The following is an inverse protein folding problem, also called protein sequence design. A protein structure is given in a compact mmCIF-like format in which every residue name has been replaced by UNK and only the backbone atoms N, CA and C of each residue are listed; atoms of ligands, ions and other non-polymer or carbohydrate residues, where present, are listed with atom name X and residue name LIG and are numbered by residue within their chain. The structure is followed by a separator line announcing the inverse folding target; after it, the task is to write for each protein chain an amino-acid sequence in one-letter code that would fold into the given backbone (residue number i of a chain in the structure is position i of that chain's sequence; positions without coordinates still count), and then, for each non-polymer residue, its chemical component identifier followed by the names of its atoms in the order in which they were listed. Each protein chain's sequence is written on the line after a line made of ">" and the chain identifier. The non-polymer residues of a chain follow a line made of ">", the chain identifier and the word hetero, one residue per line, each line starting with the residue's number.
data_IF_605982344317
#
_entry.id   IF_605982344317
#
_cell.length_a   1.000
_cell.length_b   1.000
_cell.length_c   1.000
_cell.angle_alpha   90.00
_cell.angle_beta   90.00
_cell.angle_gamma   90.00
#
_symmetry.space_group_name_H-M   'P 1'
#
loop_
_entity.id
_entity.type
_entity.pdbx_description
1 polymer ?
#
# COMPACT_ATOMS: atom_id res chain seq x y z
N UNK A 1 47.50 -6.57 17.67
CA UNK A 1 46.01 -7.19 16.36
C UNK A 1 44.80 -6.63 17.05
N UNK A 2 44.49 -5.12 17.14
CA UNK A 2 43.16 -4.20 17.90
C UNK A 2 41.85 -5.09 17.38
N UNK A 3 41.74 -5.84 17.59
CA UNK A 3 39.73 -6.08 17.80
C UNK A 3 38.82 -5.15 17.74
N UNK A 4 38.54 -3.65 17.03
CA UNK A 4 37.84 -2.79 17.39
C UNK A 4 36.54 -3.75 17.49
N UNK A 5 35.74 -4.04 18.62
CA UNK A 5 34.26 -3.93 19.07
C UNK A 5 33.82 -3.23 18.62
N UNK A 6 32.81 -3.97 17.26
CA UNK A 6 31.82 -3.54 16.98
C UNK A 6 30.65 -2.43 17.55
N UNK A 7 30.37 -1.28 17.72
CA UNK A 7 29.76 -0.74 17.88
C UNK A 7 28.21 -1.51 17.63
N UNK A 8 27.28 -1.86 19.11
CA UNK A 8 26.44 -2.53 19.04
C UNK A 8 24.98 -1.44 19.09
N UNK A 9 24.58 -1.39 17.62
CA UNK A 9 23.70 -0.21 17.69
C UNK A 9 22.51 -0.95 17.66
N UNK A 10 21.05 -0.11 18.72
CA UNK A 10 20.29 -0.52 19.57
C UNK A 10 19.36 0.43 18.55
N UNK A 11 18.50 -0.49 18.21
CA UNK A 11 17.50 0.34 17.43
C UNK A 11 16.07 0.21 17.58
N UNK A 12 15.01 1.25 18.04
CA UNK A 12 13.76 1.42 18.15
C UNK A 12 12.77 1.66 16.85
N UNK A 13 11.83 0.68 16.35
CA UNK A 13 11.64 0.41 15.19
C UNK A 13 10.13 0.59 15.12
N UNK A 14 9.41 1.85 14.62
CA UNK A 14 7.66 1.93 14.56
C UNK A 14 7.60 1.51 12.56
N UNK A 15 6.68 0.38 13.02
CA UNK A 15 5.62 -0.39 12.10
C UNK A 15 4.45 0.14 11.78
N UNK A 16 4.18 0.93 10.53
CA UNK A 16 2.73 0.97 10.40
C UNK A 16 1.92 0.59 9.58
N UNK A 17 1.04 0.01 10.33
CA UNK A 17 -0.72 -0.74 9.81
C UNK A 17 -1.01 -1.65 10.64
N UNK A 18 -1.28 -2.98 10.69
CA UNK A 18 -2.46 -4.20 11.86
C UNK A 18 -2.59 -5.09 10.90
N UNK A 19 -2.22 -5.68 9.68
CA UNK A 19 -2.32 -6.72 9.58
C UNK A 19 -1.58 -7.77 9.62
N UNK A 20 -1.98 -9.05 8.75
CA UNK A 20 -0.75 -10.28 9.41
C UNK A 20 0.61 -10.05 8.25
N UNK A 21 0.25 -8.84 7.01
CA UNK A 21 1.93 -8.98 7.39
C UNK A 21 2.70 -8.10 7.85
N UNK A 22 2.27 -6.61 8.61
CA UNK A 22 2.77 -6.06 9.78
C UNK A 22 3.14 -6.99 10.44
N UNK A 23 2.37 -7.74 11.27
CA UNK A 23 2.87 -8.96 12.28
C UNK A 23 4.01 -10.18 11.89
N UNK A 24 4.11 -10.02 10.93
CA UNK A 24 5.07 -11.38 9.85
C UNK A 24 6.34 -10.33 10.40
N UNK A 25 6.29 -9.03 10.19
CA UNK A 25 7.50 -8.45 9.70
C UNK A 25 8.02 -8.15 10.92
N UNK A 26 7.41 -7.29 12.21
CA UNK A 26 7.21 -7.53 13.12
C UNK A 26 8.02 -8.47 14.27
N UNK A 27 7.15 -9.65 14.09
CA UNK A 27 8.08 -11.33 14.17
C UNK A 27 9.35 -11.78 13.96
N UNK A 28 9.37 -10.96 12.96
CA UNK A 28 10.94 -11.29 11.91
C UNK A 28 11.57 -10.19 12.49
N UNK A 29 11.49 -9.11 12.94
CA UNK A 29 12.53 -8.10 13.47
C UNK A 29 12.88 -8.42 14.86
N UNK A 30 11.89 -8.95 16.00
CA UNK A 30 12.23 -9.24 17.30
C UNK A 30 13.56 -10.17 17.30
N UNK A 31 13.43 -10.89 16.37
CA UNK A 31 14.33 -12.22 16.09
C UNK A 31 15.88 -11.35 16.17
N UNK A 32 16.14 -9.82 16.25
CA UNK A 32 17.31 -9.56 15.55
C UNK A 32 17.77 -8.51 17.75
N UNK A 33 18.60 -9.05 17.72
CA UNK A 33 19.19 -8.77 19.32
C UNK A 33 19.41 -7.10 19.21
N UNK A 34 19.87 -6.52 18.19
CA UNK A 34 20.05 -5.50 17.96
C UNK A 34 18.83 -4.40 17.75
N UNK A 35 17.73 -4.72 17.59
CA UNK A 35 16.11 -4.16 18.04
C UNK A 35 15.92 -4.38 18.97
N UNK A 36 15.83 -3.32 19.87
CA UNK A 36 15.40 -3.19 21.59
C UNK A 36 13.95 -2.86 21.58
N UNK A 37 13.40 -1.82 20.69
CA UNK A 37 12.16 -1.90 21.18
C UNK A 37 11.25 -1.31 19.57
N UNK A 38 10.19 -2.13 19.62
CA UNK A 38 9.10 -2.43 18.35
C UNK A 38 7.88 -1.61 18.77
N UNK A 39 7.07 -0.90 18.00
CA UNK A 39 5.98 -0.13 18.12
C UNK A 39 5.32 -0.13 17.00
N UNK A 40 3.90 -0.34 17.05
CA UNK A 40 2.84 -0.74 15.42
C UNK A 40 1.72 0.49 16.24
N UNK A 41 1.47 0.82 14.92
CA UNK A 41 0.42 2.30 14.62
C UNK A 41 -0.37 1.18 13.48
N UNK A 42 -1.90 1.01 13.66
CA UNK A 42 -2.03 1.05 14.69
C UNK A 42 -2.08 -0.63 15.23
N UNK A 43 -1.70 -1.44 14.98
CA UNK A 43 -1.29 -3.36 15.16
C UNK A 43 -2.62 -3.63 14.94
N UNK A 44 -2.76 -4.58 15.90
CA UNK A 44 -3.72 -5.75 16.94
C UNK A 44 -3.82 -6.37 17.38
N UNK A 45 -4.33 -7.27 18.34
CA UNK A 45 -3.98 -8.27 19.38
C UNK A 45 -2.90 -8.94 19.20
N UNK A 46 -2.79 -9.83 18.20
CA UNK A 46 -1.66 -10.13 17.99
C UNK A 46 -0.06 -9.66 18.16
N UNK A 47 -0.29 -8.51 17.25
CA UNK A 47 1.03 -7.77 17.90
C UNK A 47 0.95 -7.05 18.93
N UNK A 48 -0.17 -7.27 20.12
CA UNK A 48 0.39 -6.77 20.92
C UNK A 48 0.74 -7.28 21.99
N UNK A 49 1.02 -8.59 21.53
CA UNK A 49 1.58 -9.50 22.58
C UNK A 49 3.11 -9.61 22.44
N UNK A 50 4.03 -8.82 21.17
CA UNK A 50 5.07 -9.32 21.34
C UNK A 50 5.60 -7.47 20.41
N UNK A 51 5.08 -6.64 20.00
CA UNK A 51 5.20 -5.06 20.30
C UNK A 51 4.21 -3.67 21.07
N UNK A 52 4.95 -2.84 21.18
CA UNK A 52 3.90 -1.84 21.60
C UNK A 52 3.03 -1.34 20.39
N UNK A 53 1.60 -1.72 21.14
CA UNK A 53 0.98 -1.29 19.43
C UNK A 53 0.08 0.45 20.15
N UNK A 54 0.33 1.49 19.25
CA UNK A 54 -0.40 2.99 19.48
C UNK A 54 -1.54 3.30 18.63
N UNK A 55 -2.64 3.66 19.33
CA UNK A 55 -3.98 3.73 18.81
C UNK A 55 -4.19 4.79 17.73
N UNK A 56 -2.90 5.16 16.49
CA UNK A 56 -2.84 5.81 15.89
C UNK A 56 -3.23 5.44 14.25
N UNK A 57 -4.45 5.19 13.95
CA UNK A 57 -4.60 5.12 12.20
C UNK A 57 -4.03 5.00 11.24
N UNK A 58 -3.34 4.21 10.27
CA UNK A 58 -2.24 4.01 9.22
C UNK A 58 -2.16 5.21 8.50
N UNK A 59 -3.24 5.59 8.14
CA UNK A 59 -3.38 7.09 7.23
C UNK A 59 -3.64 7.93 7.77
N UNK A 60 -3.19 8.27 9.12
CA UNK A 60 -3.13 9.30 9.88
C UNK A 60 -1.69 9.61 9.97
N UNK A 61 -1.51 10.21 8.52
CA UNK A 61 0.43 10.58 8.16
C UNK A 61 0.49 11.61 9.53
N UNK A 62 -0.23 12.92 9.70
CA UNK A 62 0.27 14.04 10.68
C UNK A 62 0.16 12.98 11.98
N UNK A 63 -0.35 12.64 12.41
CA UNK A 63 -0.46 11.86 14.14
C UNK A 63 0.32 11.16 13.61
N UNK A 64 1.61 9.94 13.03
CA UNK A 64 2.40 8.88 12.49
C UNK A 64 3.84 9.92 13.15
N UNK A 65 3.74 11.19 12.43
CA UNK A 65 4.68 11.82 11.90
C UNK A 65 5.17 12.55 13.44
N UNK A 66 4.12 13.41 13.79
CA UNK A 66 4.34 13.69 15.36
C UNK A 66 4.49 12.74 15.98
N UNK A 67 3.86 11.42 16.29
CA UNK A 67 4.11 10.22 17.29
C UNK A 67 5.86 9.67 16.93
N UNK A 68 6.51 9.40 15.52
CA UNK A 68 7.67 9.13 15.27
C UNK A 68 8.70 10.05 16.01
N UNK A 69 8.61 11.71 15.59
CA UNK A 69 9.57 12.78 16.15
C UNK A 69 9.52 12.78 17.80
N UNK A 70 8.42 12.85 18.26
CA UNK A 70 8.41 12.52 19.70
C UNK A 70 9.19 10.84 20.34
N UNK A 71 8.55 9.88 19.68
CA UNK A 71 9.46 8.78 20.49
C UNK A 71 11.26 8.75 19.61
N UNK A 72 11.44 8.98 18.72
CA UNK A 72 13.29 9.28 18.15
C UNK A 72 12.96 7.61 17.81
N UNK A 73 12.42 7.54 16.50
CA UNK A 73 12.57 6.20 15.77
C UNK A 73 14.06 6.31 14.57
N UNK A 74 14.59 5.30 15.24
CA UNK A 74 16.03 5.08 14.10
C UNK A 74 15.08 4.51 12.63
N UNK A 75 14.25 3.63 12.95
CA UNK A 75 13.37 3.03 11.51
C UNK A 75 12.16 3.45 11.23
N UNK A 76 11.50 4.10 10.54
CA UNK A 76 9.71 3.44 10.16
C UNK A 76 9.55 2.64 8.81
N UNK A 77 9.05 1.66 9.06
CA UNK A 77 8.56 0.74 8.38
C UNK A 77 6.81 1.28 7.91
N UNK A 78 6.62 1.43 6.43
CA UNK A 78 5.10 1.50 6.15
C UNK A 78 5.19 0.90 5.29
N UNK A 79 3.96 -0.15 5.68
CA UNK A 79 4.04 -1.39 4.87
C UNK A 79 2.57 -2.05 4.33
N UNK A 80 1.51 -0.74 4.84
CA UNK A 80 0.01 -0.89 3.70
C UNK A 80 0.15 0.14 2.56
N UNK A 81 -0.42 -0.41 1.65
CA UNK A 81 -0.74 0.67 0.33
C UNK A 81 -1.09 1.49 0.55
N UNK A 82 -2.05 2.28 1.31
CA UNK A 82 -2.99 3.31 1.45
C UNK A 82 -1.64 4.60 2.33
N UNK A 83 -1.24 4.65 3.02
CA UNK A 83 0.03 5.32 3.65
C UNK A 83 1.09 5.65 2.64
N UNK A 84 1.38 4.97 2.05
CA UNK A 84 2.54 4.80 0.65
C UNK A 84 2.07 5.74 -0.21
N UNK A 85 0.95 5.62 -0.51
CA UNK A 85 0.04 6.31 -1.90
C UNK A 85 -0.34 7.43 -1.28
N UNK A 86 -0.62 7.60 0.05
CA UNK A 86 -0.87 9.25 0.23
C UNK A 86 0.61 10.10 0.89
N UNK A 87 1.52 9.29 0.56
CA UNK A 87 3.07 9.96 0.76
C UNK A 87 3.46 10.17 2.47
N UNK A 88 3.26 9.02 3.08
CA UNK A 88 3.54 9.14 4.56
C UNK A 88 5.40 8.89 4.74
N UNK A 89 5.75 8.04 3.76
CA UNK A 89 7.36 7.95 3.36
C UNK A 89 7.94 9.28 3.11
N UNK A 90 7.73 9.98 2.08
CA UNK A 90 7.70 11.55 1.48
C UNK A 90 7.75 12.68 2.62
N UNK A 91 6.55 12.21 4.10
CA UNK A 91 6.74 13.10 4.90
C UNK A 91 7.40 13.13 6.07
N UNK A 92 7.52 11.62 6.61
CA UNK A 92 8.34 11.43 7.38
C UNK A 92 10.11 11.75 6.94
N UNK A 93 10.89 11.55 5.40
CA UNK A 93 11.96 11.97 5.40
C UNK A 93 11.89 13.56 4.98
N UNK A 94 10.73 14.21 4.82
CA UNK A 94 11.17 15.53 5.02
C UNK A 94 11.65 16.40 6.30
N UNK A 95 10.86 15.42 7.63
CA UNK A 95 11.17 15.38 8.51
C UNK A 95 12.44 14.97 9.74
N UNK A 96 13.08 14.72 8.28
CA UNK A 96 14.18 13.90 8.66
C UNK A 96 14.31 12.47 8.99
N UNK A 97 13.62 11.56 8.96
CA UNK A 97 12.82 10.50 9.35
C UNK A 97 13.14 9.61 8.82
N UNK A 98 13.94 8.36 9.23
CA UNK A 98 14.64 7.59 8.13
C UNK A 98 13.10 6.45 7.76
N UNK A 99 12.65 6.39 6.84
CA UNK A 99 11.13 5.15 6.55
C UNK A 99 12.26 3.99 5.48
N UNK A 100 11.59 2.74 6.05
CA UNK A 100 11.84 2.05 4.75
C UNK A 100 9.92 1.82 3.84
N UNK A 101 10.06 2.04 2.70
CA UNK A 101 8.88 2.23 1.56
C UNK A 101 8.96 3.05 0.73
N UNK A 102 8.29 2.48 -0.29
CA UNK A 102 9.08 3.38 -1.54
C UNK A 102 7.98 5.05 -1.67
N UNK A 103 8.77 6.10 -1.91
CA UNK A 103 8.38 7.42 -1.97
C UNK A 103 6.56 7.41 -3.00
N UNK A 104 5.78 8.42 -2.70
CA UNK A 104 4.04 8.66 -3.30
C UNK A 104 4.52 8.59 -4.58
N UNK A 105 5.26 8.83 -5.26
CA UNK A 105 5.70 9.03 -6.68
C UNK A 105 5.90 7.34 -7.28
N UNK A 106 5.97 6.46 -6.75
CA UNK A 106 6.56 5.26 -6.81
C UNK A 106 5.59 4.55 -6.74
N UNK A 107 4.60 4.49 -5.13
CA UNK A 107 3.47 3.86 -5.01
C UNK A 107 2.86 4.32 -6.00
N UNK A 108 2.57 5.10 -6.47
CA UNK A 108 1.31 5.11 -7.79
C UNK A 108 1.36 3.83 -8.94
N UNK A 109 2.20 2.74 -8.84
CA UNK A 109 2.22 1.61 -9.12
C UNK A 109 1.33 0.97 -8.79
N UNK A 110 1.19 0.99 -7.74
CA UNK A 110 -0.06 0.20 -6.75
C UNK A 110 -1.04 0.98 -6.88
N UNK A 111 -1.47 1.93 -6.35
CA UNK A 111 -2.49 2.93 -6.62
C UNK A 111 -3.05 3.10 -7.64
N UNK A 112 -2.33 3.15 -8.69
CA UNK A 112 -3.41 3.37 -10.35
C UNK A 112 -3.18 2.13 -10.91
N UNK A 113 -4.04 1.80 -11.57
CA UNK A 113 -4.39 0.77 -12.85
C UNK A 113 -3.82 1.04 -14.04
N UNK A 114 -4.42 2.46 -14.26
CA UNK A 114 -3.90 2.87 -15.80
C UNK A 114 -2.46 3.25 -15.51
N UNK A 115 -1.88 4.42 -14.39
CA UNK A 115 -0.61 4.46 -13.88
C UNK A 115 0.45 3.14 -14.80
N UNK A 116 0.56 1.73 -13.84
CA UNK A 116 0.77 0.79 -14.06
C UNK A 116 0.79 0.85 -15.89
N UNK A 117 -0.80 0.47 -15.92
CA UNK A 117 -0.53 -0.25 -17.52
C UNK A 117 0.45 0.85 -18.39
N UNK A 118 0.05 2.10 -18.11
CA UNK A 118 0.78 3.10 -19.06
C UNK A 118 2.29 2.90 -19.17
N UNK A 119 2.53 2.39 -17.81
CA UNK A 119 4.09 2.73 -17.39
C UNK A 119 4.68 0.95 -18.52
N UNK A 120 4.00 0.16 -18.23
CA UNK A 120 4.33 -1.05 -18.79
C UNK A 120 3.93 -0.99 -20.60
N UNK A 121 3.48 -0.34 -21.08
CA UNK A 121 3.28 -0.28 -22.07
C UNK A 121 4.35 0.51 -23.02
N UNK A 122 4.74 1.39 -21.90
CA UNK A 122 6.03 2.80 -22.59
C UNK A 122 6.89 1.94 -22.55
N UNK A 123 7.43 0.83 -21.67
CA UNK A 123 8.24 0.39 -21.60
C UNK A 123 8.35 -1.44 -22.08
N UNK A 124 7.60 -1.79 -22.61
CA UNK A 124 7.21 -2.83 -23.15
C UNK A 124 7.31 -4.12 -22.45
N UNK A 125 6.86 -3.89 -21.26
CA UNK A 125 7.14 -4.52 -20.09
C UNK A 125 5.53 -5.58 -20.69
N UNK A 126 5.71 -7.16 -20.44
CA UNK A 126 4.49 -7.86 -21.13
C UNK A 126 3.04 -8.14 -19.83
N UNK A 127 2.20 -7.45 -20.44
CA UNK A 127 0.85 -7.16 -19.61
C UNK A 127 -0.15 -7.62 -20.54
N UNK A 128 -1.13 -7.81 -20.24
CA UNK A 128 -2.70 -8.41 -20.90
C UNK A 128 -3.35 -6.74 -21.52
N UNK A 129 -3.69 -6.76 -22.97
CA UNK A 129 -4.23 -5.85 -23.59
C UNK A 129 -5.54 -4.64 -21.68
N UNK A 130 -5.55 -3.52 -22.19
CA UNK A 130 -6.23 -2.49 -21.31
C UNK A 130 -6.47 -1.52 -22.07
N UNK A 131 -7.39 -1.66 -22.01
CA UNK A 131 -8.55 -0.33 -22.55
C UNK A 131 -9.38 0.57 -21.66
N UNK A 132 -9.20 2.22 -21.58
CA UNK A 132 -9.06 2.49 -20.40
C UNK A 132 -10.31 3.78 -21.29
N UNK A 133 -11.66 4.13 -19.94
CA UNK A 133 -12.17 5.20 -20.10
C UNK A 133 -12.62 5.69 -18.56
N UNK A 134 -13.20 7.01 -19.24
CA UNK A 134 -13.67 7.85 -18.06
C UNK A 134 -15.32 8.46 -18.39
N UNK A 135 -16.01 7.12 -19.47
CA UNK A 135 -17.00 7.78 -19.52
C UNK A 135 -17.54 6.50 -19.99
N UNK A 136 -18.83 6.59 -19.38
CA UNK A 136 -19.92 5.40 -19.14
C UNK A 136 -20.48 5.22 -20.71
N UNK A 137 -20.78 6.10 -21.56
CA UNK A 137 -21.26 5.20 -22.88
C UNK A 137 -20.41 4.82 -23.69
N UNK A 138 -19.07 5.41 -23.72
CA UNK A 138 -17.73 4.89 -24.72
C UNK A 138 -17.39 3.48 -23.83
N UNK A 139 -17.86 3.34 -22.81
CA UNK A 139 -17.15 1.68 -22.32
C UNK A 139 -17.96 0.68 -22.30
N UNK A 140 -19.47 1.30 -22.41
CA UNK A 140 -21.08 0.14 -22.62
C UNK A 140 -20.41 -0.05 -24.12
N UNK A 141 -20.39 0.99 -25.02
CA UNK A 141 -19.97 0.35 -26.25
C UNK A 141 -18.94 -0.27 -26.79
N UNK A 142 -18.05 -0.33 -25.63
CA UNK A 142 -16.56 -1.29 -25.77
C UNK A 142 -17.04 -2.56 -25.34
N UNK A 143 -17.76 -2.87 -23.79
CA UNK A 143 -18.08 -4.42 -23.28
C UNK A 143 -19.16 -4.93 -24.21
N UNK A 144 -20.09 -4.55 -25.10
CA UNK A 144 -21.05 -4.50 -26.07
C UNK A 144 -20.31 -6.01 -27.19
N UNK A 145 -19.15 -5.46 -27.27
CA UNK A 145 -18.13 -6.29 -28.68
C UNK A 145 -17.07 -6.89 -28.30
N UNK A 146 -16.75 -6.53 -26.92
CA UNK A 146 -15.17 -7.02 -26.71
C UNK A 146 -15.17 -8.74 -26.37
N UNK A 147 -13.62 -9.15 -26.40
CA UNK A 147 -14.07 -10.33 -26.59
C UNK A 147 -14.66 -11.21 -25.11
N UNK A 148 -14.93 -11.91 -24.86
CA UNK A 148 -15.24 -12.50 -23.29
C UNK A 148 -14.43 -13.58 -23.27
N UNK A 149 -13.78 -14.37 -21.61
CA UNK A 149 -14.10 -13.61 -20.78
C UNK A 149 -13.60 -11.62 -20.36
N UNK A 150 -14.00 -11.07 -20.50
CA UNK A 150 -13.79 -9.86 -19.43
C UNK A 150 -13.32 -9.14 -18.82
N UNK A 151 -12.41 -8.30 -17.71
CA UNK A 151 -12.18 -8.27 -16.62
C UNK A 151 -12.43 -6.78 -16.49
N UNK A 152 -13.56 -6.17 -15.53
CA UNK A 152 -13.81 -4.88 -15.66
C UNK A 152 -12.92 -3.88 -14.07
N UNK A 153 -12.15 -3.07 -13.69
CA UNK A 153 -11.80 -2.86 -12.95
C UNK A 153 -11.83 -1.22 -12.39
N UNK A 154 -12.09 -0.98 -11.32
CA UNK A 154 -11.98 0.35 -10.79
C UNK A 154 -10.51 0.72 -11.22
N UNK A 155 -10.03 1.92 -11.36
CA UNK A 155 -8.92 2.53 -11.33
C UNK A 155 -8.71 3.40 -9.43
N UNK A 156 -7.39 3.09 -9.04
CA UNK A 156 -7.26 3.28 -7.87
C UNK A 156 -7.18 1.88 -6.79
N UNK A 157 -6.91 2.48 -4.91
CA UNK A 157 -6.88 1.78 -4.13
C UNK A 157 -8.52 1.39 -4.29
N UNK A 158 -8.92 -0.23 -4.22
CA UNK A 158 -10.36 -0.53 -3.75
C UNK A 158 -9.87 -2.30 -3.15
N UNK A 159 -9.06 -2.06 -1.98
CA UNK A 159 -8.82 -3.26 -1.43
C UNK A 159 -9.24 -3.99 -2.17
N UNK A 160 -8.83 -4.37 -3.33
CA UNK A 160 -8.96 -5.72 -3.60
C UNK A 160 -10.34 -6.19 -4.50
N UNK A 161 -11.50 -4.98 -3.92
CA UNK A 161 -13.06 -5.33 -4.43
C UNK A 161 -13.40 -4.54 -5.67
N UNK A 162 -12.69 -3.51 -5.90
CA UNK A 162 -12.79 -3.11 -7.49
C UNK A 162 -12.53 -3.80 -9.22
N UNK A 163 -12.65 -5.44 -8.87
CA UNK A 163 -12.23 -6.16 -9.80
C UNK A 163 -13.19 -7.00 -9.88
N UNK A 164 -13.92 -6.89 -11.33
CA UNK A 164 -15.13 -8.09 -11.55
C UNK A 164 -14.65 -8.42 -12.74
N UNK A 165 -14.73 -10.19 -12.80
CA UNK A 165 -14.68 -10.85 -13.86
C UNK A 165 -15.92 -11.08 -14.64
N UNK A 166 -16.16 -10.55 -16.07
CA UNK A 166 -17.20 -10.85 -16.54
C UNK A 166 -17.49 -12.29 -18.12
N UNK A 167 -18.24 -13.04 -17.57
CA UNK A 167 -18.01 -14.05 -18.88
C UNK A 167 -19.22 -13.76 -20.01
N UNK A 168 -20.17 -12.62 -19.58
CA UNK A 168 -21.08 -12.51 -20.88
C UNK A 168 -21.19 -11.01 -20.59
N UNK A 169 -22.26 -10.07 -21.77
CA UNK A 169 -22.13 -8.87 -21.58
C UNK A 169 -22.95 -8.33 -20.60
N UNK A 170 -24.18 -9.01 -20.27
CA UNK A 170 -24.36 -8.25 -19.16
C UNK A 170 -24.31 -8.02 -17.73
N UNK A 171 -23.08 -9.19 -17.40
CA UNK A 171 -22.41 -8.71 -16.22
C UNK A 171 -21.59 -7.79 -16.85
N UNK A 172 -20.93 -7.34 -17.75
CA UNK A 172 -19.95 -6.45 -17.79
C UNK A 172 -20.53 -5.36 -17.70
N UNK A 173 -21.78 -5.08 -18.34
CA UNK A 173 -22.91 -4.12 -18.18
C UNK A 173 -22.77 -3.60 -16.60
N UNK A 174 -23.60 -4.92 -15.75
CA UNK A 174 -23.90 -4.46 -14.51
C UNK A 174 -22.54 -3.99 -13.83
N UNK A 175 -21.55 -4.59 -13.92
CA UNK A 175 -20.35 -4.08 -13.46
C UNK A 175 -19.72 -2.64 -14.06
N UNK A 176 -19.78 -1.86 -15.14
CA UNK A 176 -19.63 -0.75 -15.04
C UNK A 176 -20.81 0.16 -14.70
N UNK A 177 -22.10 0.01 -14.13
CA UNK A 177 -22.99 0.45 -13.16
C UNK A 177 -22.18 0.17 -12.15
N UNK A 178 -21.75 -0.48 -11.28
CA UNK A 178 -21.67 -0.59 -10.44
C UNK A 178 -19.96 0.55 -9.67
N UNK A 179 -19.09 0.64 -11.12
CA UNK A 179 -17.99 1.02 -10.98
C UNK A 179 -18.66 2.98 -11.08
N UNK A 180 -18.98 2.36 -12.21
CA UNK A 180 -18.99 4.36 -12.91
C UNK A 180 -20.00 5.03 -12.54
N UNK A 181 -21.61 4.27 -12.32
CA UNK A 181 -22.90 5.09 -12.08
C UNK A 181 -22.86 4.90 -10.29
N UNK A 182 -23.36 3.80 -10.05
CA UNK A 182 -23.23 3.62 -8.45
C UNK A 182 -21.60 4.02 -7.57
N UNK A 183 -20.95 4.25 -7.85
CA UNK A 183 -19.56 4.60 -7.46
C UNK A 183 -19.52 3.70 -5.83
N UNK A 184 -19.44 2.58 -5.98
CA UNK A 184 -19.49 1.54 -4.49
C UNK A 184 -17.33 1.79 -4.45
N UNK A 185 -16.66 2.31 -5.47
CA UNK A 185 -15.35 1.75 -4.91
C UNK A 185 -14.70 3.19 -5.26
#
# INVERSE_FOLDING_TARGET
>A
MLFTRGTIFFMKILVVGGGGREHAIIWKLIQNKSITQVHCAPGNGGISDIAKCVPIGATDIDAIVAYAKTEVFDLVIVAPDDPLYMGLVDALEAEGIRAFGPSQKAAEIEGSKVYAKNLMTKYNIPTADCEVFDNYDKALAYVSSCKLPTVVKADGLALGKGVIICTNVDEAIAALNTIMVDKVF
#
